data_IF_236227965850
#
_entry.id   IF_236227965850
#
_cell.length_a   1.000
_cell.length_b   1.000
_cell.length_c   1.000
_cell.angle_alpha   90.00
_cell.angle_beta   90.00
_cell.angle_gamma   90.00
#
_symmetry.space_group_name_H-M   'P 1'
#
loop_
_entity.id
_entity.type
_entity.pdbx_description
1 polymer ?
#
# COMPACT_ATOMS: atom_id res chain seq x y z
N UNK A 1 -39.02 -24.92 9.37
CA UNK A 1 -38.89 -23.37 9.37
C UNK A 1 -39.86 -22.44 10.89
N UNK A 2 -38.89 -22.47 11.55
CA UNK A 2 -39.35 -21.43 13.18
C UNK A 2 -39.19 -19.98 12.90
N UNK A 3 -40.24 -19.58 12.56
CA UNK A 3 -40.96 -18.37 12.61
C UNK A 3 -40.28 -17.49 14.13
N UNK A 4 -39.53 -17.38 14.44
CA UNK A 4 -38.96 -16.14 15.39
C UNK A 4 -39.46 -15.08 15.13
N UNK A 5 -40.91 -14.95 15.53
CA UNK A 5 -41.78 -13.83 15.56
C UNK A 5 -41.21 -12.71 17.14
N UNK A 6 -39.89 -12.06 16.97
CA UNK A 6 -39.66 -11.46 18.08
C UNK A 6 -40.40 -10.37 17.92
N UNK A 7 -41.20 -10.14 18.93
CA UNK A 7 -42.50 -8.65 19.46
C UNK A 7 -41.16 -7.55 19.42
N UNK A 8 -41.26 -6.77 19.38
CA UNK A 8 -40.33 -5.47 19.21
C UNK A 8 -39.76 -5.35 21.30
N UNK A 9 -39.36 -6.23 21.30
CA UNK A 9 -37.77 -5.84 22.25
C UNK A 9 -36.89 -4.93 21.79
N UNK A 10 -36.63 -3.97 22.70
CA UNK A 10 -35.31 -2.80 22.35
C UNK A 10 -33.85 -3.85 22.19
N UNK A 11 -33.31 -3.85 21.55
CA UNK A 11 -32.09 -4.57 20.95
C UNK A 11 -31.30 -4.10 22.39
N UNK A 12 -30.52 -5.25 22.88
CA UNK A 12 -29.59 -4.77 23.76
C UNK A 12 -28.40 -5.66 23.21
N UNK A 13 -27.13 -4.82 23.84
CA UNK A 13 -25.69 -5.82 23.62
C UNK A 13 -25.61 -7.48 23.31
N UNK A 14 -26.17 -7.68 24.83
CA UNK A 14 -26.29 -9.27 24.76
C UNK A 14 -27.31 -9.66 23.63
N UNK A 15 -27.79 -9.27 22.95
CA UNK A 15 -28.67 -10.04 21.62
C UNK A 15 -27.97 -9.79 20.64
N UNK A 16 -26.71 -9.19 20.23
CA UNK A 16 -25.60 -8.99 18.97
C UNK A 16 -24.91 -10.19 19.39
N UNK A 17 -25.52 -11.12 17.87
CA UNK A 17 -24.16 -12.47 17.91
C UNK A 17 -23.91 -11.97 16.39
N UNK A 18 -22.86 -12.74 16.12
CA UNK A 18 -22.61 -13.14 14.77
C UNK A 18 -23.33 -13.94 14.39
N UNK A 19 -23.63 -13.83 12.79
CA UNK A 19 -24.17 -14.79 11.81
C UNK A 19 -23.63 -16.39 12.53
N UNK A 20 -24.61 -17.59 12.37
CA UNK A 20 -23.92 -18.72 12.39
C UNK A 20 -22.87 -19.09 11.90
N UNK A 21 -22.00 -19.78 11.70
CA UNK A 21 -21.04 -19.97 10.92
C UNK A 21 -19.88 -18.71 10.82
N UNK A 22 -19.84 -17.94 11.46
CA UNK A 22 -19.19 -16.52 11.78
C UNK A 22 -17.66 -16.67 12.54
N UNK A 23 -18.17 -17.51 13.55
CA UNK A 23 -17.13 -17.82 14.84
C UNK A 23 -16.65 -19.53 14.54
N UNK A 24 -15.80 -19.83 14.91
CA UNK A 24 -15.48 -21.33 15.02
C UNK A 24 -14.56 -21.50 16.31
N UNK A 25 -15.14 -21.75 17.48
CA UNK A 25 -14.02 -22.34 18.62
C UNK A 25 -13.09 -22.61 17.92
N UNK A 26 -12.02 -22.21 18.60
CA UNK A 26 -10.46 -22.71 18.19
C UNK A 26 -10.07 -24.11 18.45
N UNK A 27 -9.86 -25.01 17.95
CA UNK A 27 -9.78 -26.33 18.53
C UNK A 27 -8.18 -26.52 19.28
N UNK A 28 -9.04 -27.07 20.77
CA UNK A 28 -8.01 -27.71 21.60
C UNK A 28 -7.47 -28.83 21.75
N UNK A 29 -5.83 -28.88 21.19
CA UNK A 29 -5.41 -30.19 21.00
C UNK A 29 -4.97 -30.84 22.41
N UNK A 30 -4.27 -32.11 21.99
CA UNK A 30 -3.57 -32.54 23.08
C UNK A 30 -4.75 -32.90 24.20
N UNK A 31 -5.76 -33.42 24.00
CA UNK A 31 -7.33 -33.70 25.00
C UNK A 31 -8.01 -34.91 24.67
N UNK A 32 -7.15 -35.72 24.94
CA UNK A 32 -7.29 -36.94 24.72
C UNK A 32 -7.31 -37.45 23.33
N UNK A 33 -7.30 -38.71 22.91
CA UNK A 33 -6.29 -39.62 21.28
C UNK A 33 -7.56 -39.18 20.19
N UNK A 34 -9.06 -38.38 20.27
CA UNK A 34 -10.01 -38.48 19.23
C UNK A 34 -9.49 -37.49 18.06
N UNK A 35 -9.27 -37.33 16.67
CA UNK A 35 -9.19 -36.15 15.96
C UNK A 35 -7.54 -35.63 15.85
N UNK A 36 -7.31 -34.93 16.38
CA UNK A 36 -6.35 -33.98 16.92
C UNK A 36 -5.81 -33.74 18.19
N UNK A 37 -6.11 -35.02 18.91
CA UNK A 37 -5.65 -35.57 20.28
C UNK A 37 -4.61 -36.00 20.37
N UNK A 38 -3.74 -37.17 20.68
CA UNK A 38 -2.61 -37.68 20.38
C UNK A 38 -1.30 -36.94 20.52
N UNK A 39 -0.98 -36.83 19.21
CA UNK A 39 0.18 -35.96 19.09
C UNK A 39 0.05 -34.63 18.80
N UNK A 40 -1.07 -34.06 18.84
CA UNK A 40 -1.58 -32.42 19.02
C UNK A 40 -1.03 -31.97 17.68
N UNK A 41 -0.88 -32.79 16.53
CA UNK A 41 -0.30 -32.46 15.16
C UNK A 41 1.36 -32.21 15.00
N UNK A 42 2.00 -32.46 15.98
CA UNK A 42 3.36 -32.47 16.00
C UNK A 42 4.18 -33.54 15.70
N UNK A 43 3.67 -35.01 15.62
CA UNK A 43 4.18 -36.28 15.49
C UNK A 43 5.01 -36.85 16.08
N UNK A 44 5.68 -37.86 16.13
CA UNK A 44 5.96 -38.56 17.16
C UNK A 44 7.92 -38.31 17.92
N UNK A 45 8.80 -38.27 17.07
CA UNK A 45 9.60 -37.76 17.47
C UNK A 45 10.16 -36.35 16.65
N UNK A 46 11.33 -35.99 17.04
CA UNK A 46 12.33 -34.26 16.72
C UNK A 46 12.13 -33.56 17.90
N UNK A 47 13.14 -32.36 17.85
CA UNK A 47 12.74 -31.47 18.57
C UNK A 47 11.57 -30.45 18.68
N UNK A 48 10.64 -30.26 17.60
CA UNK A 48 9.40 -29.97 17.54
C UNK A 48 8.14 -30.52 18.13
N UNK A 49 8.63 -31.74 18.13
CA UNK A 49 7.43 -32.79 19.13
C UNK A 49 7.96 -32.91 20.00
N UNK A 50 8.21 -31.92 21.18
CA UNK A 50 8.94 -32.09 22.37
C UNK A 50 8.72 -30.74 23.21
N UNK A 51 9.21 -29.54 22.19
CA UNK A 51 9.48 -27.87 22.65
C UNK A 51 9.03 -27.42 21.29
N UNK A 52 9.00 -25.84 21.74
CA UNK A 52 8.97 -25.19 20.26
C UNK A 52 10.80 -24.48 19.86
N UNK A 53 11.22 -24.59 18.93
CA UNK A 53 11.56 -24.21 18.21
C UNK A 53 11.94 -22.97 17.40
N UNK A 54 12.89 -21.78 17.91
CA UNK A 54 12.31 -20.47 17.74
C UNK A 54 12.60 -20.46 16.01
N UNK A 55 11.43 -19.69 15.30
CA UNK A 55 11.18 -19.61 13.93
C UNK A 55 12.32 -19.53 12.80
N UNK A 56 13.15 -18.56 13.51
CA UNK A 56 14.53 -18.33 12.75
C UNK A 56 15.81 -19.58 13.08
N UNK A 57 15.39 -20.36 14.07
CA UNK A 57 16.68 -21.21 14.11
C UNK A 57 16.47 -22.31 12.79
N UNK A 58 18.03 -22.41 12.38
CA UNK A 58 18.26 -23.06 10.86
C UNK A 58 19.65 -24.39 10.94
N UNK A 59 19.46 -25.07 12.79
CA UNK A 59 20.21 -26.42 13.21
C UNK A 59 21.06 -25.35 13.25
N UNK A 60 21.60 -24.99 13.46
CA UNK A 60 23.07 -24.42 13.77
C UNK A 60 24.13 -23.80 12.59
N UNK A 61 23.41 -23.84 11.13
CA UNK A 61 23.91 -23.34 10.21
C UNK A 61 23.24 -21.59 10.53
N UNK A 62 24.87 -20.64 10.12
CA UNK A 62 24.45 -19.21 9.92
C UNK A 62 23.50 -18.95 9.54
N UNK A 63 21.98 -18.17 9.63
CA UNK A 63 21.24 -17.42 8.98
C UNK A 63 20.85 -16.73 8.27
N UNK A 64 20.35 -17.07 7.12
CA UNK A 64 20.24 -16.20 5.83
C UNK A 64 20.80 -14.41 5.99
N UNK A 65 19.89 -14.04 7.09
CA UNK A 65 19.92 -12.49 7.62
C UNK A 65 21.00 -11.88 8.04
N UNK A 66 22.19 -13.36 8.71
CA UNK A 66 23.74 -12.80 8.89
C UNK A 66 24.25 -12.87 7.55
N UNK A 67 24.38 -14.25 6.74
CA UNK A 67 24.83 -14.35 5.57
C UNK A 67 24.69 -12.82 4.71
N UNK A 68 24.23 -12.07 4.81
CA UNK A 68 23.45 -11.29 3.48
C UNK A 68 24.21 -10.19 4.26
N UNK A 69 25.12 -9.12 3.38
CA UNK A 69 25.93 -7.90 3.45
C UNK A 69 24.93 -7.43 4.15
N UNK A 70 25.49 -6.56 4.83
CA UNK A 70 24.55 -4.94 5.67
C UNK A 70 24.72 -4.06 4.32
N UNK A 71 23.35 -3.57 4.59
CA UNK A 71 23.18 -2.55 3.41
C UNK A 71 23.97 -1.31 3.78
N UNK A 72 24.79 -0.83 2.93
CA UNK A 72 25.69 0.17 2.82
C UNK A 72 25.18 1.67 2.93
N UNK A 73 25.51 2.59 3.21
CA UNK A 73 25.14 4.34 3.06
C UNK A 73 24.01 4.33 4.44
N UNK A 74 23.40 5.47 4.15
CA UNK A 74 22.10 5.37 5.12
C UNK A 74 21.31 6.33 4.27
N UNK A 75 19.94 5.97 4.81
CA UNK A 75 18.54 6.96 4.35
C UNK A 75 18.40 7.91 5.00
N UNK A 76 18.77 9.12 4.46
CA UNK A 76 18.23 10.45 4.36
C UNK A 76 16.63 10.58 4.74
N UNK A 77 16.53 10.71 6.11
CA UNK A 77 15.22 10.80 6.46
C UNK A 77 14.06 12.55 6.14
N UNK A 78 14.83 13.17 6.05
CA UNK A 78 14.84 14.57 5.58
C UNK A 78 14.67 14.78 3.73
N UNK A 79 14.50 13.90 3.34
CA UNK A 79 14.33 13.50 1.99
C UNK A 79 12.65 13.92 1.27
N UNK A 80 12.59 14.89 0.78
CA UNK A 80 11.70 15.21 0.71
C UNK A 80 11.36 14.46 -0.62
N UNK A 81 10.11 13.97 -0.61
CA UNK A 81 9.83 12.79 -2.09
C UNK A 81 8.95 13.83 -3.20
N UNK A 82 8.66 13.73 -4.53
CA UNK A 82 7.80 14.24 -5.27
C UNK A 82 7.11 12.99 -5.88
N UNK A 83 5.97 13.36 -6.82
CA UNK A 83 5.52 12.66 -7.54
C UNK A 83 6.36 13.15 -8.81
N UNK A 84 6.15 12.49 -9.79
CA UNK A 84 6.77 12.80 -11.23
C UNK A 84 5.29 13.03 -12.37
N UNK A 85 5.16 14.50 -13.25
CA UNK A 85 4.49 14.08 -14.24
C UNK A 85 5.33 14.65 -15.06
N UNK A 86 5.38 13.88 -16.43
CA UNK A 86 6.39 14.14 -17.53
C UNK A 86 5.47 15.52 -18.50
N UNK A 87 6.23 15.93 -19.28
CA UNK A 87 5.18 16.79 -20.42
C UNK A 87 4.02 16.01 -21.48
N UNK A 88 4.98 14.76 -21.68
CA UNK A 88 3.68 13.64 -22.83
C UNK A 88 2.70 13.52 -21.79
N UNK A 89 2.76 12.77 -20.44
CA UNK A 89 1.61 12.16 -19.67
C UNK A 89 0.59 13.99 -19.39
N UNK A 90 0.88 15.23 -19.42
CA UNK A 90 0.43 16.06 -19.83
C UNK A 90 -0.23 16.51 -20.70
N UNK A 91 -0.04 16.29 -21.89
CA UNK A 91 -0.33 16.19 -23.48
C UNK A 91 -1.42 15.58 -23.56
N UNK A 92 -1.40 14.28 -23.10
CA UNK A 92 -2.80 13.18 -22.89
C UNK A 92 -3.73 13.72 -22.02
N UNK A 93 -3.34 14.58 -21.09
CA UNK A 93 -4.46 14.70 -19.95
C UNK A 93 -4.97 15.93 -20.48
N UNK A 94 -4.44 16.76 -21.32
CA UNK A 94 -4.83 17.99 -21.56
C UNK A 94 -4.76 18.04 -23.63
N UNK A 95 -5.45 17.49 -24.14
CA UNK A 95 -5.23 17.52 -25.13
C UNK A 95 -5.54 19.12 -25.92
N UNK A 96 -6.91 19.97 -25.77
CA UNK A 96 -7.06 21.20 -26.22
C UNK A 96 -6.48 22.38 -25.27
N UNK A 97 -5.35 21.77 -24.46
CA UNK A 97 -4.29 22.96 -23.73
C UNK A 97 -5.32 23.18 -22.01
N UNK A 98 -4.74 24.52 -21.89
CA UNK A 98 -5.63 24.94 -20.80
C UNK A 98 -4.84 25.24 -19.56
N UNK A 99 -5.26 25.42 -18.19
CA UNK A 99 -4.41 25.34 -17.02
C UNK A 99 -4.77 24.22 -16.22
N UNK A 100 -3.55 23.74 -15.58
CA UNK A 100 -3.07 22.78 -14.98
C UNK A 100 -2.69 22.90 -13.36
N UNK A 101 -3.60 22.37 -12.55
CA UNK A 101 -3.22 23.01 -11.12
C UNK A 101 -2.72 21.35 -10.70
N UNK A 102 -2.10 21.28 -9.07
CA UNK A 102 -1.97 19.99 -8.68
C UNK A 102 -3.15 19.21 -8.76
N UNK A 103 -4.70 20.19 -8.30
CA UNK A 103 -5.98 19.67 -7.87
C UNK A 103 -6.69 18.88 -8.74
N UNK A 104 -6.17 19.23 -10.09
CA UNK A 104 -6.79 18.74 -11.57
C UNK A 104 -5.85 17.43 -12.18
N UNK A 105 -4.77 17.43 -11.47
CA UNK A 105 -3.52 16.20 -12.28
C UNK A 105 -4.23 14.99 -10.75
N UNK A 106 -4.83 15.44 -9.36
CA UNK A 106 -5.23 14.40 -8.79
C UNK A 106 -6.80 14.25 -9.39
N UNK A 107 -7.44 14.70 -9.51
CA UNK A 107 -9.12 14.69 -10.17
C UNK A 107 -8.52 13.46 -10.90
N UNK A 108 -7.72 13.84 -12.01
CA UNK A 108 -8.03 13.18 -13.40
C UNK A 108 -6.78 11.75 -13.10
N UNK A 109 -6.44 11.72 -11.98
CA UNK A 109 -5.57 10.11 -11.77
C UNK A 109 -4.13 10.01 -11.61
N UNK A 110 -3.60 11.74 -12.34
CA UNK A 110 -2.30 11.58 -12.46
C UNK A 110 -1.08 11.62 -11.55
N UNK A 111 -1.47 11.98 -10.25
CA UNK A 111 -1.05 12.21 -9.32
C UNK A 111 -1.83 11.49 -7.70
N UNK A 112 -1.61 11.38 -6.95
CA UNK A 112 -1.90 10.81 -5.36
C UNK A 112 -1.74 12.43 -4.69
N UNK A 113 -3.06 12.63 -4.00
CA UNK A 113 -3.28 13.43 -2.82
C UNK A 113 -1.50 13.45 -1.70
N UNK A 114 -1.61 14.44 -1.22
CA UNK A 114 -0.70 14.63 -0.03
C UNK A 114 1.09 14.81 -0.37
N UNK A 115 1.23 14.48 -1.98
CA UNK A 115 2.64 14.32 -2.08
C UNK A 115 3.25 15.24 -3.02
N UNK A 116 3.71 16.45 -2.99
CA UNK A 116 4.56 17.60 -3.72
C UNK A 116 4.55 17.01 -5.17
N UNK A 117 4.35 17.74 -6.07
CA UNK A 117 4.10 17.55 -7.87
C UNK A 117 5.74 18.32 -8.22
N UNK A 118 6.03 17.43 -9.07
CA UNK A 118 7.22 17.76 -9.75
C UNK A 118 7.45 17.48 -11.81
N UNK A 119 6.97 18.57 -12.53
CA UNK A 119 6.85 18.03 -13.83
C UNK A 119 8.60 18.04 -14.19
N UNK A 120 8.40 17.10 -15.35
CA UNK A 120 9.73 16.69 -15.77
C UNK A 120 9.74 16.78 -17.23
N UNK A 121 10.63 17.37 -18.33
CA UNK A 121 10.66 17.63 -19.51
C UNK A 121 10.62 16.16 -20.11
N UNK A 122 10.60 15.49 -20.04
CA UNK A 122 10.09 13.87 -21.04
C UNK A 122 8.69 13.95 -22.07
N UNK A 123 9.09 13.85 -23.19
CA UNK A 123 7.91 13.58 -23.97
C UNK A 123 7.96 15.07 -24.41
N UNK A 124 7.17 15.52 -25.91
CA UNK A 124 7.16 16.52 -26.56
C UNK A 124 5.62 17.57 -25.73
N UNK A 125 5.27 18.38 -25.84
CA UNK A 125 4.14 19.76 -25.69
C UNK A 125 3.89 19.75 -27.27
N UNK A 126 2.87 19.59 -27.91
CA UNK A 126 2.35 20.17 -29.00
C UNK A 126 1.33 21.42 -28.55
N UNK A 127 0.93 21.34 -27.42
CA UNK A 127 -0.40 22.87 -26.89
C UNK A 127 -0.13 23.52 -25.88
N UNK A 128 -0.42 24.47 -26.20
CA UNK A 128 -0.22 25.69 -25.12
C UNK A 128 -1.25 25.44 -23.31
N UNK A 129 -0.08 25.30 -22.28
CA UNK A 129 -0.46 24.77 -21.19
C UNK A 129 0.28 25.80 -20.20
N UNK A 130 -0.52 26.60 -19.12
CA UNK A 130 -0.28 27.06 -18.08
C UNK A 130 -0.34 26.11 -16.58
N UNK A 131 0.89 26.11 -16.41
CA UNK A 131 1.28 24.30 -15.34
C UNK A 131 1.63 25.01 -14.04
N UNK A 132 0.90 24.81 -13.17
CA UNK A 132 1.04 25.36 -11.62
C UNK A 132 1.46 24.15 -10.83
N UNK A 133 3.05 23.93 -10.38
CA UNK A 133 3.56 22.98 -9.69
C UNK A 133 4.69 23.20 -8.77
N UNK A 134 4.81 22.59 -7.85
CA UNK A 134 5.93 22.58 -7.00
C UNK A 134 7.30 22.36 -7.40
N UNK A 135 7.70 22.08 -8.20
CA UNK A 135 8.75 21.90 -9.13
C UNK A 135 9.16 21.83 -10.70
N UNK A 136 9.65 22.02 -11.03
CA UNK A 136 10.09 21.98 -12.55
C UNK A 136 11.78 21.67 -12.65
N UNK A 137 11.75 20.74 -13.69
CA UNK A 137 13.06 21.08 -14.44
C UNK A 137 13.69 21.74 -15.04
N UNK A 138 14.68 21.78 -15.58
CA UNK A 138 15.05 22.93 -16.27
C UNK A 138 14.36 22.84 -17.78
N UNK A 139 14.74 21.75 -18.71
CA UNK A 139 13.88 21.01 -19.53
C UNK A 139 12.80 21.15 -19.89
N UNK A 140 11.36 20.75 -18.42
CA UNK A 140 10.36 20.85 -18.87
C UNK A 140 10.01 22.42 -18.71
N UNK A 141 10.71 23.60 -18.13
CA UNK A 141 10.35 24.61 -18.28
C UNK A 141 10.60 25.18 -19.86
N UNK A 142 11.67 25.14 -20.14
CA UNK A 142 12.06 25.21 -21.61
C UNK A 142 10.89 24.60 -22.88
N UNK A 143 10.67 22.95 -22.55
CA UNK A 143 9.40 22.84 -23.44
C UNK A 143 8.15 23.89 -23.44
N UNK A 144 7.65 23.70 -22.19
CA UNK A 144 6.60 24.65 -22.00
C UNK A 144 6.74 26.07 -22.58
N UNK A 145 7.80 26.66 -22.05
CA UNK A 145 8.05 28.08 -23.02
C UNK A 145 7.81 28.24 -23.91
N UNK A 146 8.79 26.64 -25.16
CA UNK A 146 8.59 26.91 -26.33
C UNK A 146 7.19 26.41 -26.87
N UNK A 147 6.34 25.83 -26.30
CA UNK A 147 4.79 25.35 -26.55
C UNK A 147 4.38 26.68 -26.36
N UNK A 148 5.07 28.12 -26.16
CA UNK A 148 3.66 29.19 -25.80
C UNK A 148 2.82 29.24 -24.19
N UNK A 149 3.58 28.23 -23.53
CA UNK A 149 3.03 27.93 -22.36
C UNK A 149 3.51 28.93 -21.29
N UNK A 150 3.18 28.82 -19.54
CA UNK A 150 3.68 29.48 -18.43
C UNK A 150 3.46 28.63 -17.55
N UNK A 151 5.15 28.54 -16.41
CA UNK A 151 4.71 27.46 -15.61
C UNK A 151 5.42 28.69 -14.03
N UNK A 152 4.21 28.36 -13.57
CA UNK A 152 4.21 28.98 -12.01
C UNK A 152 4.49 28.20 -11.07
N UNK A 153 5.02 27.73 -10.15
CA UNK A 153 5.93 27.42 -9.15
C UNK A 153 4.62 27.39 -7.28
N UNK A 154 4.22 26.77 -6.82
CA UNK A 154 3.06 26.96 -6.32
C UNK A 154 4.29 26.27 -4.57
#
# INVERSE_FOLDING_TARGET
>A
MANDSFGAKALKVHHLRPAPGAHTPKTRVGRGEASKGKTAGRGTKGTKARYQVPDRFEGGQTPLHMRLPKVRGFRNRFRTEFQVVNLDRLGQLYPDGGTVTPADLVAKGAVRDGLPVKVLGDGDLGVRLEVSAHKFSASAKSKIEAAGGSTTTV
#
